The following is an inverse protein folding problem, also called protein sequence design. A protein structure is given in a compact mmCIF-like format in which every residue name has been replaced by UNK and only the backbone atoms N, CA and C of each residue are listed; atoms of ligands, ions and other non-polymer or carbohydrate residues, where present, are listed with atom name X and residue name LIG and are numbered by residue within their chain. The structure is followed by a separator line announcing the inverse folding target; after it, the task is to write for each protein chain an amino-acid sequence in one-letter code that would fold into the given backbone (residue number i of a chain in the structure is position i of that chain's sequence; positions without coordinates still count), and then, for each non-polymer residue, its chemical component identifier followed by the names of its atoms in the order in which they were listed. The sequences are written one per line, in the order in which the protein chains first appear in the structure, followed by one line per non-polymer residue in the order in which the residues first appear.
data_IF_824106868235
#
_entry.id   IF_824106868235
#
_cell.length_a   1.000
_cell.length_b   1.000
_cell.length_c   1.000
_cell.angle_alpha   90.00
_cell.angle_beta   90.00
_cell.angle_gamma   90.00
#
_symmetry.space_group_name_H-M   'P 1'
#
loop_
_entity.id
_entity.type
_entity.pdbx_description
1 polymer ?
#
# COMPACT_ATOMS: atom_id res chain seq x y z
N UNK A 1 1.73 14.19 4.81
CA UNK A 1 0.16 13.22 3.90
C UNK A 1 0.52 12.76 2.85
N UNK A 2 1.39 13.60 2.01
CA UNK A 2 1.84 12.88 0.58
C UNK A 2 2.70 11.31 0.68
N UNK A 3 3.32 11.40 1.42
CA UNK A 3 4.70 10.31 1.63
C UNK A 3 3.43 9.03 1.98
N UNK A 4 2.41 9.34 2.80
CA UNK A 4 1.76 7.96 3.27
C UNK A 4 0.90 7.61 2.05
N UNK A 5 -0.01 8.24 1.30
CA UNK A 5 -0.50 8.27 0.13
C UNK A 5 0.74 6.89 -0.91
N UNK A 6 1.58 8.64 -0.97
CA UNK A 6 2.88 7.28 -1.73
C UNK A 6 2.87 6.10 -1.41
N UNK A 7 3.20 5.42 0.05
CA UNK A 7 3.62 4.35 0.21
C UNK A 7 2.21 3.34 0.52
N UNK A 8 1.14 3.97 0.88
CA UNK A 8 -0.07 3.03 0.66
C UNK A 8 -0.27 2.97 -0.74
N UNK A 9 -0.18 3.38 -1.82
CA UNK A 9 -0.05 2.97 -3.15
C UNK A 9 1.03 1.84 -3.97
N UNK A 10 2.22 2.32 -3.40
CA UNK A 10 3.64 1.42 -3.73
C UNK A 10 3.40 0.36 -3.54
N UNK A 11 3.00 -0.10 -2.22
CA UNK A 11 3.24 -1.34 -1.20
C UNK A 11 1.75 -1.74 -1.35
N UNK A 12 0.43 -1.17 -1.39
CA UNK A 12 -0.73 -1.49 -1.53
C UNK A 12 -0.85 -1.50 0.17
N UNK A 13 -0.94 -1.00 0.86
CA UNK A 13 -0.79 -0.83 2.57
C UNK A 13 -2.20 -0.82 2.57
N UNK A 14 -2.36 -2.01 3.91
CA UNK A 14 -4.11 -1.46 4.11
C UNK A 14 -3.75 -0.22 5.11
N UNK A 15 -5.31 0.45 5.27
CA UNK A 15 -5.28 1.99 5.78
C UNK A 15 -4.21 2.10 7.08
N UNK A 16 -4.65 0.81 8.20
CA UNK A 16 -4.50 1.03 9.81
C UNK A 16 -2.79 0.47 9.65
N UNK A 17 -2.57 -0.27 8.76
CA UNK A 17 -0.98 -0.67 8.29
C UNK A 17 -0.05 0.42 8.06
N UNK A 18 -0.46 1.24 6.89
CA UNK A 18 0.04 2.35 6.36
C UNK A 18 0.03 3.77 8.03
N UNK A 19 -0.95 3.88 8.58
CA UNK A 19 -0.97 4.82 10.16
C UNK A 19 -0.48 4.20 11.15
N UNK A 20 0.26 2.52 10.83
CA UNK A 20 0.66 2.16 12.38
C UNK A 20 1.89 1.61 11.67
N UNK A 21 3.04 2.41 10.39
CA UNK A 21 4.57 2.27 9.97
C UNK A 21 5.33 2.88 11.41
N UNK A 22 6.09 2.48 11.89
CA UNK A 22 6.71 2.64 12.78
C UNK A 22 8.70 3.19 12.56
N UNK A 23 8.75 4.16 13.07
CA UNK A 23 9.91 4.28 12.67
C UNK A 23 11.45 3.52 13.36
N UNK A 24 10.80 2.78 14.58
CA UNK A 24 12.17 1.52 14.74
C UNK A 24 11.98 0.26 13.14
N UNK A 25 10.68 0.07 12.44
CA UNK A 25 10.81 -0.33 11.20
C UNK A 25 11.50 0.33 9.78
N UNK A 26 11.71 1.34 9.90
CA UNK A 26 12.73 1.85 8.89
C UNK A 26 14.20 1.99 8.79
N UNK A 27 15.04 1.18 8.02
CA UNK A 27 16.35 0.99 7.83
C UNK A 27 16.72 2.19 6.76
N UNK A 28 17.27 2.56 6.92
CA UNK A 28 17.26 3.84 5.31
C UNK A 28 18.56 2.92 4.83
N UNK A 29 19.37 2.71 5.97
CA UNK A 29 21.12 1.56 5.33
C UNK A 29 20.69 0.47 4.33
N UNK A 30 19.82 -0.13 4.82
CA UNK A 30 19.41 -1.59 4.21
C UNK A 30 18.30 -1.23 3.30
N UNK A 31 18.05 -0.34 3.05
CA UNK A 31 16.44 0.06 2.10
C UNK A 31 15.94 -0.41 2.30
N UNK A 32 15.01 -0.54 3.67
CA UNK A 32 13.77 -1.46 3.81
C UNK A 32 12.74 -0.55 4.95
N UNK A 33 11.68 -1.71 5.02
CA UNK A 33 10.70 -1.28 5.57
C UNK A 33 9.46 -2.08 6.59
N UNK A 34 9.39 -1.94 7.66
CA UNK A 34 8.49 -3.37 8.35
C UNK A 34 7.61 -2.99 8.76
N UNK A 35 6.79 -3.72 8.18
CA UNK A 35 5.33 -3.48 8.57
C UNK A 35 5.41 -4.38 9.43
N UNK A 36 4.93 -3.98 10.91
CA UNK A 36 4.71 -4.71 12.31
C UNK A 36 3.18 -4.25 12.41
N UNK A 37 2.94 -3.17 12.82
CA UNK A 37 1.71 -2.58 13.57
C UNK A 37 0.48 -2.18 12.78
N UNK A 38 -0.37 -2.19 13.28
CA UNK A 38 -1.24 -1.16 12.90
C UNK A 38 -2.49 -0.43 13.89
N UNK A 39 -2.83 1.01 13.04
CA UNK A 39 -3.54 2.28 13.57
C UNK A 39 -5.14 1.25 13.78
N UNK A 40 -6.13 0.48 14.96
CA UNK A 40 -7.31 0.27 14.88
C UNK A 40 -8.23 1.11 16.11
N UNK A 41 -9.35 1.60 15.31
CA UNK A 41 -10.34 1.97 15.99
C UNK A 41 -11.23 0.32 16.65
N UNK A 42 -11.48 0.41 18.36
CA UNK A 42 -11.66 -0.39 18.68
C UNK A 42 -13.04 0.04 20.18
N UNK A 43 -13.78 -1.65 20.03
CA UNK A 43 -14.18 -0.92 20.94
C UNK A 43 -14.21 -0.76 22.41
N UNK A 44 -14.42 0.22 23.33
CA UNK A 44 -13.71 0.29 24.80
C UNK A 44 -14.67 -0.23 25.49
N UNK A 45 -14.09 -1.01 26.22
CA UNK A 45 -14.76 -2.23 27.20
C UNK A 45 -14.62 -2.07 28.84
N UNK A 46 -14.30 -1.12 28.88
CA UNK A 46 -13.76 -0.07 30.46
C UNK A 46 -15.53 0.79 30.40
N UNK A 47 -16.06 0.15 31.54
CA UNK A 47 -17.56 0.50 32.02
C UNK A 47 -17.47 1.78 32.78
N UNK A 48 -16.65 2.26 32.63
CA UNK A 48 -16.29 3.79 33.09
C UNK A 48 -16.01 4.94 32.25
N UNK A 49 -15.56 4.52 31.12
CA UNK A 49 -15.37 4.85 29.89
C UNK A 49 -16.11 5.85 29.39
N UNK A 50 -15.74 7.32 29.23
CA UNK A 50 -16.79 8.34 28.38
C UNK A 50 -16.53 7.73 27.43
N UNK A 51 -15.90 7.54 26.15
CA UNK A 51 -16.25 6.93 24.68
C UNK A 51 -16.27 5.70 24.70
N UNK A 52 -17.68 5.05 23.49
CA UNK A 52 -17.94 3.59 23.51
C UNK A 52 -16.87 3.16 22.67
N UNK A 53 -15.38 4.32 21.98
CA UNK A 53 -14.60 3.78 21.21
C UNK A 53 -12.99 4.19 21.19
N UNK A 54 -12.32 3.65 21.18
CA UNK A 54 -10.89 3.65 21.24
C UNK A 54 -10.05 3.57 20.16
N UNK A 55 -8.63 4.46 19.80
CA UNK A 55 -7.46 3.93 18.92
C UNK A 55 -6.44 3.01 19.85
N UNK A 56 -6.21 2.42 19.18
CA UNK A 56 -4.99 1.57 19.41
C UNK A 56 -3.60 1.06 18.28
N UNK A 57 -2.94 1.02 18.56
CA UNK A 57 -1.60 0.37 17.74
C UNK A 57 -1.07 -0.69 18.26
N UNK A 58 -1.82 -2.12 17.40
CA UNK A 58 -1.62 -3.01 17.34
C UNK A 58 -0.78 -3.82 16.75
N UNK A 59 0.27 -4.63 17.46
CA UNK A 59 0.95 -5.65 16.54
C UNK A 59 0.41 -6.75 15.54
N UNK A 60 0.64 -6.84 14.37
CA UNK A 60 -0.23 -7.32 13.26
C UNK A 60 -0.01 -8.97 13.55
N UNK A 61 -0.84 -9.87 13.99
CA UNK A 61 -1.02 -10.80 14.36
C UNK A 61 -0.61 -11.99 13.63
N UNK A 62 -0.21 -11.78 12.32
CA UNK A 62 0.27 -13.20 11.60
C UNK A 62 1.51 -13.16 11.57
N UNK A 63 2.32 -14.05 10.95
CA UNK A 63 4.19 -13.60 10.75
C UNK A 63 3.72 -13.37 9.27
N UNK A 64 2.44 -14.03 7.85
CA UNK A 64 2.72 -13.28 7.22
C UNK A 64 2.20 -11.90 6.83
N UNK A 65 1.26 -11.34 7.47
CA UNK A 65 0.93 -10.10 7.89
C UNK A 65 2.03 -8.68 7.98
N UNK A 66 3.53 -9.56 9.16
CA UNK A 66 4.48 -8.79 9.22
C UNK A 66 5.64 -9.22 8.49
N UNK A 67 5.49 -8.38 7.44
CA UNK A 67 6.54 -8.03 6.26
C UNK A 67 7.42 -6.97 6.03
N UNK A 68 8.68 -7.26 4.95
CA UNK A 68 9.52 -6.34 5.23
C UNK A 68 9.22 -6.21 3.78
N UNK A 69 9.23 -4.43 3.45
CA UNK A 69 9.44 -4.06 2.41
C UNK A 69 10.51 -3.53 1.79
N UNK A 70 10.99 -4.03 0.84
CA UNK A 70 12.32 -2.88 0.13
C UNK A 70 11.63 -1.59 -0.27
N UNK A 71 12.76 -0.36 0.17
CA UNK A 71 12.74 0.74 -0.58
C UNK A 71 13.28 0.90 -1.69
N UNK A 72 13.32 1.59 -2.80
CA UNK A 72 13.89 2.30 -3.82
C UNK A 72 14.62 3.68 -2.67
N UNK A 73 15.63 3.94 -3.45
CA UNK A 73 16.55 5.13 -3.10
C UNK A 73 15.68 6.63 -2.65
N UNK A 74 14.65 6.46 -3.72
CA UNK A 74 13.55 7.68 -3.70
C UNK A 74 13.14 7.49 -2.77
N UNK A 75 11.93 6.17 -2.53
CA UNK A 75 11.34 6.41 -1.39
C UNK A 75 12.13 6.54 0.18
N UNK A 76 13.19 6.21 0.13
CA UNK A 76 14.40 5.96 1.43
C UNK A 76 14.23 7.72 1.65
N UNK A 77 14.45 8.36 0.50
CA UNK A 77 14.67 10.33 0.21
C UNK A 77 13.52 10.35 1.23
N UNK A 78 11.67 9.63 0.28
CA UNK A 78 10.37 10.50 0.79
C UNK A 78 10.48 10.66 2.07
N UNK A 79 11.00 9.36 2.66
CA UNK A 79 10.64 9.14 4.33
C UNK A 79 11.61 10.00 4.81
N UNK A 80 12.38 10.50 4.81
CA UNK A 80 13.86 10.97 5.38
C UNK A 80 13.15 12.61 5.56
N UNK A 81 12.52 12.96 4.36
CA UNK A 81 12.18 14.40 4.10
C UNK A 81 10.85 14.25 5.08
N UNK A 82 9.94 13.46 5.21
CA UNK A 82 8.88 13.38 5.94
C UNK A 82 9.18 13.74 7.61
N UNK A 83 10.50 12.40 8.02
CA UNK A 83 11.38 12.90 9.09
C UNK A 83 11.28 14.10 9.56
N UNK A 84 11.91 15.08 8.62
CA UNK A 84 12.80 16.24 9.11
C UNK A 84 11.46 17.22 9.57
N UNK A 85 10.48 16.93 8.56
CA UNK A 85 9.28 18.23 8.54
C UNK A 85 8.41 17.66 9.97
N UNK A 86 8.54 16.12 10.47
CA UNK A 86 8.03 15.58 11.84
C UNK A 86 8.79 15.78 13.31
N UNK A 87 10.27 16.41 13.02
CA UNK A 87 11.00 16.42 13.93
C UNK A 87 10.11 18.16 14.39
N UNK A 88 10.22 18.41 13.28
CA UNK A 88 9.61 20.99 13.47
C UNK A 88 8.24 20.30 13.91
N UNK A 89 7.22 20.08 13.16
CA UNK A 89 5.88 20.00 14.29
C UNK A 89 6.35 19.04 15.67
N UNK A 90 7.07 18.41 16.07
CA UNK A 90 6.98 17.32 17.11
C UNK A 90 7.46 18.53 18.11
N UNK A 91 8.71 19.54 17.47
CA UNK A 91 9.27 20.37 18.59
C UNK A 91 7.62 21.42 18.62
N UNK A 92 7.11 21.84 17.77
CA UNK A 92 6.45 22.43 18.36
C UNK A 92 4.99 22.39 18.70
N UNK A 93 4.77 21.50 19.26
CA UNK A 93 3.95 20.71 19.91
C UNK A 93 4.41 20.37 21.49
N UNK A 94 5.90 20.45 21.69
CA UNK A 94 6.50 20.33 22.73
C UNK A 94 5.87 19.45 23.91
N UNK A 95 5.81 19.95 25.22
CA UNK A 95 5.03 19.58 26.05
C UNK A 95 3.65 18.44 25.73
N UNK A 96 2.44 19.28 24.85
CA UNK A 96 1.54 18.55 24.49
C UNK A 96 2.28 17.07 23.37
N UNK A 97 3.27 16.52 22.98
CA UNK A 97 3.67 15.46 22.06
C UNK A 97 3.32 14.45 23.30
N UNK A 98 3.36 13.44 22.65
CA UNK A 98 2.86 12.10 22.91
C UNK A 98 3.50 11.33 22.15
N UNK A 99 4.58 10.52 22.64
CA UNK A 99 5.71 9.65 21.91
C UNK A 99 5.48 8.56 21.12
N UNK A 100 4.84 7.81 20.23
CA UNK A 100 4.35 6.44 19.95
C UNK A 100 5.48 5.67 19.07
N UNK A 101 6.42 6.27 18.98
CA UNK A 101 7.27 6.01 17.26
C UNK A 101 6.81 5.90 15.79
N UNK A 102 5.38 6.43 15.98
CA UNK A 102 4.50 6.31 14.30
C UNK A 102 5.55 7.28 13.58
N UNK A 103 5.32 6.95 12.20
CA UNK A 103 6.06 7.13 11.05
C UNK A 103 4.45 9.01 10.53
N UNK A 104 3.26 8.38 10.54
CA UNK A 104 2.33 9.05 10.55
C UNK A 104 1.15 9.64 11.85
N UNK A 105 1.62 10.12 12.63
CA UNK A 105 1.35 10.40 13.83
C UNK A 105 0.45 12.00 13.73
N UNK A 106 -0.56 12.33 14.38
CA UNK A 106 -1.20 13.18 14.80
C UNK A 106 -0.12 14.62 15.02
N UNK A 107 -0.43 15.79 14.60
CA UNK A 107 0.25 17.24 15.09
C UNK A 107 0.72 16.64 16.65
N UNK A 108 -0.02 16.28 17.74
CA UNK A 108 0.55 15.91 18.63
C UNK A 108 0.59 14.66 19.30
N UNK A 109 1.75 13.64 18.38
CA UNK A 109 1.86 12.37 18.37
C UNK A 109 1.50 11.39 18.52
N UNK A 110 -0.34 11.62 18.74
CA UNK A 110 -1.16 10.32 18.95
C UNK A 110 -1.54 9.96 17.78
N UNK A 111 -1.97 8.39 17.78
CA UNK A 111 -2.46 7.70 16.37
C UNK A 111 -3.34 8.49 15.68
N UNK A 112 -3.10 8.69 14.29
CA UNK A 112 -4.21 8.62 13.69
C UNK A 112 -5.28 7.89 13.65
N UNK A 113 -6.74 8.43 13.37
CA UNK A 113 -8.04 7.88 13.28
C UNK A 113 -8.02 7.18 11.44
N UNK A 114 -8.05 5.93 11.63
CA UNK A 114 -8.21 5.66 9.43
C UNK A 114 -9.36 6.26 8.92
N UNK A 115 -10.64 6.27 9.83
CA UNK A 115 -11.86 7.09 9.46
C UNK A 115 -11.25 8.51 9.33
N UNK A 116 -10.66 9.19 9.68
CA UNK A 116 -10.52 10.42 9.54
C UNK A 116 -9.40 10.78 8.31
N UNK A 117 -8.41 9.60 8.18
CA UNK A 117 -7.40 9.59 7.38
C UNK A 117 -8.39 9.23 5.81
N UNK A 118 -9.50 8.03 6.03
CA UNK A 118 -9.83 8.07 4.79
C UNK A 118 -10.91 9.00 4.43
N UNK A 119 -11.58 9.74 5.08
CA UNK A 119 -12.45 11.24 4.28
C UNK A 119 -12.04 12.50 4.21
N UNK A 120 -10.25 12.35 4.26
CA UNK A 120 -8.99 13.29 4.30
C UNK A 120 -8.81 12.63 2.79
N UNK A 121 -8.36 11.76 2.35
CA UNK A 121 -8.14 10.94 1.02
C UNK A 121 -9.22 11.05 0.18
N UNK A 122 -10.62 10.96 0.71
CA UNK A 122 -11.88 11.23 -0.60
C UNK A 122 -11.99 13.03 -0.59
N UNK A 123 -11.58 13.31 -0.09
CA UNK A 123 -12.05 14.67 -0.44
C UNK A 123 -10.67 15.24 -1.04
N UNK A 124 -9.56 14.56 -1.25
CA UNK A 124 -8.28 14.77 -1.40
C UNK A 124 -8.18 14.56 -3.20
N UNK A 125 -9.04 13.06 -3.26
CA UNK A 125 -9.32 12.34 -4.63
C UNK A 125 -10.24 13.24 -5.62
N UNK A 126 -11.44 13.63 -4.55
CA UNK A 126 -12.45 14.21 -5.22
C UNK A 126 -12.00 15.86 -5.83
N UNK A 127 -10.91 16.47 -4.93
CA UNK A 127 -10.28 17.52 -5.29
C UNK A 127 -9.19 17.70 -7.07
N UNK A 128 -8.82 16.12 -6.88
CA UNK A 128 -7.79 15.84 -8.08
C UNK A 128 -8.44 15.22 -9.15
N UNK A 129 -9.74 15.46 -9.34
CA UNK A 129 -10.71 15.03 -10.46
C UNK A 129 -10.86 13.63 -10.30
N UNK A 130 -10.63 12.82 -9.17
CA UNK A 130 -10.64 11.08 -9.58
C UNK A 130 -11.90 10.52 -9.11
N UNK A 131 -12.84 11.89 -8.70
CA UNK A 131 -14.46 11.69 -7.89
C UNK A 131 -14.19 10.72 -6.73
N UNK A 132 -15.14 9.39 -6.34
CA UNK A 132 -15.45 8.89 -5.12
C UNK A 132 -14.22 7.63 -5.06
N UNK A 133 -13.57 7.83 -4.43
CA UNK A 133 -12.27 7.37 -3.81
C UNK A 133 -11.88 6.55 -2.66
N UNK A 134 -12.23 5.81 -2.13
CA UNK A 134 -11.58 5.09 -0.39
C UNK A 134 -9.80 4.69 -0.83
N UNK A 135 -9.29 5.34 0.24
CA UNK A 135 -8.04 4.22 0.67
C UNK A 135 -7.71 3.16 0.32
N UNK A 136 -8.63 1.94 -0.24
CA UNK A 136 -8.66 0.81 -0.72
C UNK A 136 -8.29 0.52 -1.81
N UNK A 137 -8.70 1.73 -2.74
CA UNK A 137 -8.47 2.12 -4.40
C UNK A 137 -6.97 2.08 -4.24
N UNK A 138 -5.88 3.03 -3.55
CA UNK A 138 -4.63 2.85 -3.68
C UNK A 138 -4.18 1.44 -3.46
N UNK A 139 -4.32 0.48 -2.64
CA UNK A 139 -4.19 -0.76 -2.87
C UNK A 139 -4.40 -1.73 -3.82
N UNK A 140 -5.73 -1.36 -4.44
CA UNK A 140 -6.08 -2.37 -6.07
C UNK A 140 -5.13 -1.34 -6.71
N UNK A 141 -4.94 -0.32 -6.67
CA UNK A 141 -4.11 0.71 -8.31
C UNK A 141 -2.78 0.04 -8.09
N UNK A 142 -1.76 -0.52 -6.56
CA UNK A 142 -0.81 -1.01 -6.31
C UNK A 142 -1.00 -2.23 -6.84
N UNK A 143 -1.62 -2.53 -6.67
CA UNK A 143 -1.48 -4.57 -7.26
C UNK A 143 -1.64 -4.86 -8.41
N UNK A 144 -2.88 -4.01 -9.18
CA UNK A 144 -2.86 -4.02 -10.71
C UNK A 144 -2.10 -3.56 -11.37
N UNK A 145 -0.81 -2.54 -10.70
CA UNK A 145 0.19 -1.77 -12.40
C UNK A 145 1.53 -2.72 -11.75
N UNK A 146 1.53 -3.69 -10.54
CA UNK A 146 2.62 -4.65 -10.11
C UNK A 146 2.60 -5.52 -11.45
N UNK A 147 1.29 -6.12 -11.39
CA UNK A 147 0.98 -6.87 -12.69
C UNK A 147 1.10 -7.16 -13.59
N UNK A 148 1.04 -5.38 -13.85
CA UNK A 148 0.66 -5.03 -15.31
C UNK A 148 1.83 -4.81 -15.98
N UNK A 149 3.38 -4.59 -14.91
CA UNK A 149 4.16 -4.96 -15.16
C UNK A 149 4.91 -5.94 -15.09
N UNK A 150 4.31 -7.00 -14.84
CA UNK A 150 4.58 -8.60 -15.04
C UNK A 150 5.30 -9.17 -13.89
N UNK A 151 5.03 -8.54 -12.64
CA UNK A 151 5.09 -8.74 -11.21
C UNK A 151 5.05 -10.09 -11.29
N UNK A 152 5.86 -10.81 -10.83
CA UNK A 152 4.70 -12.40 -10.60
C UNK A 152 3.52 -12.45 -9.52
N UNK A 153 2.38 -13.30 -9.07
CA UNK A 153 1.24 -12.64 -8.97
C UNK A 153 1.29 -13.16 -6.88
N UNK A 154 2.70 -14.05 -6.62
CA UNK A 154 3.04 -14.19 -5.32
C UNK A 154 3.63 -13.45 -4.67
N UNK A 155 4.91 -13.00 -5.66
CA UNK A 155 5.65 -11.27 -5.25
C UNK A 155 4.69 -10.54 -4.70
N UNK A 156 3.30 -9.97 -5.27
CA UNK A 156 2.59 -9.34 -5.44
C UNK A 156 2.11 -9.13 -3.85
N UNK A 157 1.18 -10.37 -3.76
CA UNK A 157 0.70 -11.18 -2.68
C UNK A 157 1.56 -10.96 -1.48
N UNK A 158 2.74 -11.37 -1.52
CA UNK A 158 3.94 -11.07 -0.37
C UNK A 158 4.06 -9.24 -0.13
N UNK A 159 4.32 -9.02 -0.81
CA UNK A 159 3.99 -7.21 -0.80
C UNK A 159 2.99 -6.72 0.02
N UNK A 160 1.93 -7.48 -0.85
CA UNK A 160 0.78 -6.64 -0.29
C UNK A 160 0.09 -7.22 1.16
N UNK A 161 1.08 -8.48 1.82
CA UNK A 161 0.58 -8.59 2.71
C UNK A 161 -0.64 -10.20 2.81
N UNK A 162 -1.07 -10.10 2.00
CA UNK A 162 -2.15 -11.24 1.73
C UNK A 162 -1.99 -12.76 2.80
N UNK A 163 -2.93 -13.04 3.46
CA UNK A 163 -2.51 -14.34 3.60
C UNK A 163 -2.66 -15.49 3.29
N UNK A 164 -3.12 -15.81 1.99
CA UNK A 164 -3.02 -16.54 0.92
C UNK A 164 -2.84 -16.02 -0.56
N UNK A 165 -2.24 -16.44 -1.45
CA UNK A 165 -2.07 -16.09 -2.91
C UNK A 165 -3.45 -16.14 -3.75
N UNK A 166 -4.09 -17.27 -3.28
CA UNK A 166 -5.55 -17.25 -3.93
C UNK A 166 -6.23 -15.68 -3.52
N UNK A 167 -6.68 -15.01 -2.60
CA UNK A 167 -6.91 -14.10 -2.61
C UNK A 167 -6.38 -13.13 -3.46
N UNK A 168 -5.56 -12.58 -3.91
CA UNK A 168 -4.21 -11.83 -4.85
C UNK A 168 -5.28 -12.43 -6.39
N UNK A 169 -5.60 -14.05 -6.53
CA UNK A 169 -6.04 -14.59 -7.86
C UNK A 169 -7.51 -14.26 -8.01
N UNK A 170 -8.01 -13.86 -6.84
CA UNK A 170 -9.30 -13.97 -6.64
C UNK A 170 -9.83 -12.54 -7.37
N UNK A 171 -8.59 -11.69 -6.83
CA UNK A 171 -9.28 -10.53 -7.04
C UNK A 171 -8.60 -9.69 -8.66
N UNK A 172 -7.48 -10.26 -8.94
CA UNK A 172 -6.54 -9.92 -10.21
C UNK A 172 -6.46 -10.91 -11.25
N UNK A 173 -7.50 -11.88 -11.03
CA UNK A 173 -7.03 -13.32 -11.87
C UNK A 173 -7.31 -12.84 -13.67
N UNK A 174 -8.30 -11.78 -13.54
CA UNK A 174 -8.85 -11.57 -14.81
C UNK A 174 -7.84 -10.55 -15.73
N UNK A 175 -6.75 -10.08 -15.21
CA UNK A 175 -5.60 -9.00 -15.49
C UNK A 175 -4.33 -10.37 -16.18
N UNK A 176 -4.35 -11.57 -15.39
CA UNK A 176 -3.39 -12.65 -16.09
C UNK A 176 -4.30 -13.42 -17.10
N UNK A 177 -5.16 -13.43 -17.48
CA UNK A 177 -6.55 -14.23 -18.78
C UNK A 177 -5.70 -14.26 -20.04
N UNK A 178 -3.68 -14.02 -20.40
CA UNK A 178 -3.16 -14.27 -21.60
C UNK A 178 -2.24 -15.17 -21.31
N UNK A 179 -2.16 -16.02 -20.12
CA UNK A 179 -0.88 -16.76 -20.11
C UNK A 179 -0.41 -18.25 -20.30
N UNK A 180 -2.02 -19.31 -20.87
CA UNK A 180 -1.94 -20.49 -21.29
C UNK A 180 -1.21 -20.52 -22.55
N UNK A 181 -1.62 -19.45 -23.61
CA UNK A 181 -0.77 -19.96 -24.96
C UNK A 181 0.41 -19.30 -25.26
N UNK A 182 0.86 -18.14 -24.35
CA UNK A 182 1.65 -17.80 -24.20
C UNK A 182 2.83 -18.71 -23.15
N UNK A 183 2.66 -19.14 -22.25
CA UNK A 183 3.54 -20.58 -21.52
C UNK A 183 3.99 -21.58 -22.42
N UNK A 184 2.55 -22.09 -23.65
CA UNK A 184 2.91 -23.15 -24.19
C UNK A 184 3.63 -22.63 -25.23
N UNK A 185 3.40 -21.45 -25.90
CA UNK A 185 4.95 -20.91 -26.83
C UNK A 185 5.93 -20.41 -25.95
N UNK A 186 6.14 -20.40 -24.90
CA UNK A 186 7.68 -20.13 -24.27
C UNK A 186 8.33 -21.58 -24.45
N UNK A 187 7.55 -22.43 -23.79
CA UNK A 187 8.24 -23.86 -23.84
C UNK A 187 8.69 -24.30 -25.13
N UNK A 188 7.54 -24.22 -25.83
CA UNK A 188 7.90 -24.65 -27.43
C UNK A 188 8.95 -24.11 -28.01
N UNK A 189 9.21 -22.39 -28.01
CA UNK A 189 10.81 -22.02 -28.35
C UNK A 189 11.79 -22.58 -27.37
N UNK A 190 11.62 -22.62 -26.34
CA UNK A 190 12.58 -22.88 -25.36
C UNK A 190 13.13 -24.56 -26.21
N UNK A 191 12.63 -25.18 -26.07
CA UNK A 191 12.65 -26.73 -25.60
C UNK A 191 12.52 -27.40 -27.57
N UNK A 192 11.94 -26.87 -28.33
CA UNK A 192 11.55 -26.99 -29.53
C UNK A 192 12.28 -25.97 -30.94
N UNK A 193 12.90 -25.08 -30.34
CA UNK A 193 13.63 -24.27 -31.30
C UNK A 193 12.89 -24.02 -32.56
N UNK A 194 11.73 -23.22 -32.49
CA UNK A 194 11.56 -22.38 -33.06
C UNK A 194 11.73 -20.75 -33.28
N UNK A 195 12.15 -19.92 -34.88
CA UNK A 195 12.98 -18.67 -33.98
C UNK A 195 11.85 -17.90 -34.66
N UNK A 196 11.46 -17.19 -33.32
CA UNK A 196 10.15 -16.39 -33.94
C UNK A 196 11.12 -15.16 -34.76
N UNK A 197 10.21 -14.93 -35.80
CA UNK A 197 9.80 -13.61 -36.08
C UNK A 197 9.55 -12.44 -35.52
N UNK A 198 9.36 -11.24 -34.92
CA UNK A 198 9.11 -10.03 -34.34
C UNK A 198 8.74 -9.46 -35.32
N UNK A 199 7.45 -8.80 -35.59
CA UNK A 199 6.59 -7.08 -35.35
C UNK A 199 4.93 -7.51 -34.90
N UNK A 200 4.26 -6.25 -35.47
CA UNK A 200 4.68 -5.52 -33.77
C UNK A 200 3.06 -5.29 -32.62
N UNK A 201 3.48 -4.50 -32.31
CA UNK A 201 2.45 -4.18 -31.47
C UNK A 201 1.00 -3.00 -32.10
N UNK A 202 -0.10 -3.68 -31.94
CA UNK A 202 -1.00 -2.62 -32.53
C UNK A 202 -1.61 -2.08 -31.37
N UNK A 203 -2.26 -1.32 -30.72
CA UNK A 203 -3.37 -0.47 -30.46
C UNK A 203 -4.25 0.62 -30.62
N UNK A 204 -5.26 0.92 -30.42
CA UNK A 204 -6.53 0.68 -30.19
C UNK A 204 -7.49 1.26 -31.42
N UNK A 205 -8.45 0.20 -32.17
CA UNK A 205 -9.61 0.64 -32.74
C UNK A 205 -10.26 -0.13 -31.65
N UNK A 206 -11.53 0.44 -31.26
CA UNK A 206 -12.34 1.38 -32.34
C UNK A 206 -13.28 2.28 -31.58
N UNK A 207 -13.49 3.89 -32.05
CA UNK A 207 -14.69 4.87 -32.04
C UNK A 207 -15.55 3.43 -33.08
N UNK A 208 -17.23 4.05 -32.68
CA UNK A 208 -18.26 4.26 -32.91
C UNK A 208 -18.94 2.60 -33.17
N UNK A 209 -19.72 2.79 -32.37
CA UNK A 209 -21.27 3.00 -32.82
C UNK A 209 -21.98 2.39 -31.67
N UNK A 210 -23.27 3.42 -31.76
CA UNK A 210 -24.26 3.51 -31.24
C UNK A 210 -25.51 4.65 -31.10
N UNK A 211 -25.82 5.44 -31.85
CA UNK A 211 -27.52 6.10 -31.98
C UNK A 211 -27.47 7.04 -31.19
#
# INVERSE_FOLDING_TARGET
MGVLILLALVFGLRRGEALGLMWSGFDPDAGTLRVTHAVKRIKNRDSNATRKTKLVINQLKTKKSRRTLSLTPELVDAIKRHRSAHNAERLQAGAEWTEHGLIFPTAFGNPSDPDTFSHLFSKLAQKAGLGHWHPHELRHSGASRMLAQGTPLHVVSDVLGHASIAITKDVYGHLMEGDKRAATEAISSALLGRPKRVAPKVAPTDAEEAG
#
